data_IF_479254017144
#
_entry.id   IF_479254017144
#
_cell.length_a   1.000
_cell.length_b   1.000
_cell.length_c   1.000
_cell.angle_alpha   90.00
_cell.angle_beta   90.00
_cell.angle_gamma   90.00
#
_symmetry.space_group_name_H-M   'P 1'
#
loop_
_entity.id
_entity.type
_entity.pdbx_description
1 polymer ?
#
# COMPACT_ATOMS: atom_id res chain seq x y z
N UNK A 1 25.57 8.77 1.08
CA UNK A 1 25.47 8.84 2.45
C UNK A 1 23.59 9.16 2.81
N UNK A 2 22.70 8.36 2.63
CA UNK A 2 22.64 6.70 3.48
C UNK A 2 22.53 6.75 5.15
N UNK A 3 22.02 7.74 5.45
CA UNK A 3 21.50 7.63 7.05
C UNK A 3 20.48 8.31 7.57
N UNK A 4 19.58 7.23 8.34
CA UNK A 4 18.65 8.09 9.58
C UNK A 4 17.12 7.74 8.71
N UNK A 5 16.84 6.43 8.66
CA UNK A 5 15.52 6.10 9.04
C UNK A 5 15.51 4.42 9.40
N UNK A 6 16.12 3.96 10.24
CA UNK A 6 15.96 2.89 11.27
C UNK A 6 14.57 2.50 12.28
N UNK A 7 14.49 3.80 12.93
CA UNK A 7 13.67 3.52 14.62
C UNK A 7 12.72 3.83 14.42
N UNK A 8 12.29 5.05 13.28
CA UNK A 8 10.40 5.21 13.45
C UNK A 8 9.78 4.11 12.61
N UNK A 9 10.33 3.06 11.66
CA UNK A 9 9.89 2.14 10.84
C UNK A 9 8.98 1.14 11.87
N UNK A 10 10.07 0.65 13.30
CA UNK A 10 9.98 0.07 14.21
C UNK A 10 8.34 0.24 15.13
N UNK A 11 8.32 1.37 15.22
CA UNK A 11 7.09 2.09 16.61
C UNK A 11 6.07 1.98 15.66
N UNK A 12 5.98 2.25 14.56
CA UNK A 12 4.38 2.27 13.77
C UNK A 12 3.92 1.33 13.28
N UNK A 13 4.72 -0.31 13.42
CA UNK A 13 4.23 -1.05 13.42
C UNK A 13 3.96 -1.89 14.70
N UNK A 14 4.26 -1.62 15.63
CA UNK A 14 4.20 -2.05 17.39
C UNK A 14 2.77 -2.03 17.61
N UNK A 15 1.67 -1.44 17.28
CA UNK A 15 0.08 -1.33 17.57
C UNK A 15 -0.49 -1.87 16.56
N UNK A 16 -0.02 -2.30 15.20
CA UNK A 16 -0.44 -3.38 14.82
C UNK A 16 -0.48 -5.00 15.25
N UNK A 17 -1.26 -5.41 15.26
CA UNK A 17 -1.61 -7.35 15.15
C UNK A 17 -0.82 -7.44 13.83
N UNK A 18 0.35 -8.76 13.77
CA UNK A 18 1.15 -8.79 12.48
C UNK A 18 0.36 -9.70 11.63
N UNK A 19 -0.73 -10.11 11.97
CA UNK A 19 -1.88 -10.52 11.17
C UNK A 19 -2.27 -10.02 10.16
N UNK A 20 -2.64 -8.57 10.83
CA UNK A 20 -3.26 -7.40 9.99
C UNK A 20 -2.43 -6.93 8.83
N UNK A 21 -0.93 -6.77 9.40
CA UNK A 21 -0.29 -6.15 8.06
C UNK A 21 0.42 -7.78 7.10
N UNK A 22 0.36 -9.00 7.90
CA UNK A 22 0.38 -10.12 6.75
C UNK A 22 -1.04 -10.16 5.50
N UNK A 23 -2.15 -9.82 6.10
CA UNK A 23 -2.93 -9.94 5.30
C UNK A 23 -2.97 -8.86 4.71
N UNK A 24 -3.01 -7.76 4.71
CA UNK A 24 -2.51 -6.25 3.42
C UNK A 24 -1.93 -7.01 2.96
N UNK A 25 -0.57 -7.67 2.87
CA UNK A 25 0.70 -7.82 2.25
C UNK A 25 0.09 -9.23 1.03
N UNK A 26 -0.46 -10.12 1.99
CA UNK A 26 -1.01 -11.28 1.10
C UNK A 26 -2.15 -10.82 0.53
N UNK A 27 -3.07 -9.31 0.65
CA UNK A 27 -4.20 -9.02 -0.38
C UNK A 27 -3.48 -8.40 -1.87
N UNK A 28 -1.83 -7.73 -1.69
CA UNK A 28 -1.38 -7.00 -2.43
C UNK A 28 -0.66 -8.11 -3.39
N UNK A 29 0.05 -9.38 -2.48
CA UNK A 29 0.55 -10.77 -3.26
C UNK A 29 -0.52 -11.28 -4.40
N UNK A 30 -1.76 -11.51 -3.46
CA UNK A 30 -2.62 -11.97 -4.28
C UNK A 30 -3.46 -11.16 -5.85
N UNK A 31 -3.25 -9.37 -5.65
CA UNK A 31 -3.30 -8.24 -6.61
C UNK A 31 -2.44 -8.52 -7.81
N UNK A 32 -1.33 -9.01 -7.46
CA UNK A 32 -0.50 -9.42 -8.26
C UNK A 32 -0.29 -10.52 -9.09
N UNK A 33 -0.43 -11.21 -8.29
CA UNK A 33 -0.25 -13.23 -8.91
C UNK A 33 -1.85 -13.41 -9.68
N UNK A 34 -2.90 -12.87 -9.24
CA UNK A 34 -4.09 -12.93 -10.12
C UNK A 34 -4.09 -11.77 -11.56
N UNK A 35 -2.67 -12.41 -12.15
CA UNK A 35 -2.55 -12.34 -13.86
C UNK A 35 -4.07 -12.75 -14.63
N UNK A 36 -4.75 -11.99 -15.17
CA UNK A 36 -5.32 -12.16 -16.11
C UNK A 36 -7.09 -12.17 -16.66
N UNK A 37 -7.57 -12.35 -15.09
CA UNK A 37 -9.32 -12.32 -15.51
C UNK A 37 -10.05 -11.66 -13.97
N UNK A 38 -9.25 -11.16 -13.07
CA UNK A 38 -10.34 -10.63 -11.69
C UNK A 38 -9.98 -8.86 -11.77
N UNK A 39 -9.90 -8.09 -12.44
CA UNK A 39 -9.82 -6.87 -12.64
C UNK A 39 -10.52 -6.26 -11.26
N UNK A 40 -12.06 -6.21 -11.21
CA UNK A 40 -12.79 -6.49 -10.32
C UNK A 40 -12.16 -6.99 -8.69
N UNK A 41 -11.83 -7.94 -9.11
CA UNK A 41 -11.63 -8.18 -7.49
C UNK A 41 -10.26 -7.48 -7.07
N UNK A 42 -9.92 -6.72 -7.93
CA UNK A 42 -8.44 -6.09 -7.37
C UNK A 42 -8.83 -4.77 -6.85
N UNK A 43 -10.56 -4.12 -7.16
CA UNK A 43 -10.67 -2.61 -6.99
C UNK A 43 -11.33 -2.83 -5.41
N UNK A 44 -11.85 -4.16 -5.16
CA UNK A 44 -12.42 -4.93 -3.66
C UNK A 44 -11.23 -4.70 -2.95
N UNK A 45 -10.14 -5.21 -2.81
CA UNK A 45 -8.92 -5.46 -1.89
C UNK A 45 -8.21 -3.80 -2.06
N UNK A 46 -8.17 -3.56 -2.81
CA UNK A 46 -7.40 -2.08 -3.00
C UNK A 46 -8.07 -1.07 -2.39
N UNK A 47 -9.68 -1.21 -2.10
CA UNK A 47 -10.57 -0.84 -1.46
C UNK A 47 -10.81 -0.23 -0.32
N UNK A 48 -10.63 -2.33 0.10
CA UNK A 48 -10.28 -2.39 1.39
C UNK A 48 -9.25 -1.73 2.26
N UNK A 49 -7.47 -1.97 1.39
CA UNK A 49 -6.58 -1.74 2.00
C UNK A 49 -6.62 -0.33 2.29
N UNK A 50 -7.23 1.07 1.34
CA UNK A 50 -7.27 1.83 1.41
C UNK A 50 -8.11 2.21 2.87
N UNK A 51 -9.25 1.90 2.95
CA UNK A 51 -10.17 2.01 4.11
C UNK A 51 -9.39 1.71 5.83
N UNK A 52 -8.27 0.62 5.77
CA UNK A 52 -7.73 0.80 7.13
C UNK A 52 -6.66 1.62 7.07
N UNK A 53 -5.94 1.42 5.79
CA UNK A 53 -5.01 3.05 5.99
C UNK A 53 -5.53 4.08 6.28
N UNK A 54 -7.12 4.59 6.34
CA UNK A 54 -7.40 5.38 6.56
C UNK A 54 -7.60 5.81 8.14
N UNK A 55 -8.20 4.75 8.44
CA UNK A 55 -8.37 4.34 10.24
C UNK A 55 -7.13 4.46 11.11
N UNK A 56 -5.85 4.04 10.64
CA UNK A 56 -4.51 3.62 11.66
C UNK A 56 -3.15 4.12 10.59
N UNK A 57 -2.41 5.03 10.97
CA UNK A 57 -1.12 5.54 10.29
C UNK A 57 -0.14 3.96 10.24
N UNK A 58 -0.35 3.26 11.26
CA UNK A 58 0.61 2.17 11.75
C UNK A 58 0.18 0.95 10.19
N UNK A 59 -1.28 1.10 9.91
CA UNK A 59 -1.78 0.35 8.59
C UNK A 59 -1.50 1.10 7.21
N UNK A 60 -1.11 2.17 7.16
CA UNK A 60 -0.34 2.91 5.85
C UNK A 60 1.20 2.06 5.49
N UNK A 61 1.91 2.53 6.88
CA UNK A 61 3.10 1.82 6.87
C UNK A 61 3.63 0.51 6.70
N UNK A 62 2.58 -0.32 7.38
CA UNK A 62 2.52 -1.74 6.79
C UNK A 62 2.02 -2.01 5.32
N UNK A 63 1.02 -1.11 5.07
CA UNK A 63 0.66 -1.13 3.03
C UNK A 63 1.72 -0.44 2.39
N UNK A 64 2.58 0.26 2.79
CA UNK A 64 3.63 0.73 1.87
C UNK A 64 4.86 -0.71 2.05
N UNK A 65 5.28 -0.64 2.94
CA UNK A 65 6.20 -2.19 3.49
C UNK A 65 5.53 -3.33 2.68
N UNK A 66 4.96 -3.58 2.57
CA UNK A 66 4.37 -4.56 1.90
C UNK A 66 4.57 -4.51 0.43
N UNK A 67 4.71 -3.31 -0.17
CA UNK A 67 5.27 -3.33 -1.55
C UNK A 67 4.51 -3.26 -2.42
N UNK A 68 2.75 -2.34 -2.03
CA UNK A 68 2.00 -2.13 -2.99
C UNK A 68 2.30 -0.69 -3.49
N UNK A 69 3.33 0.03 -3.72
CA UNK A 69 3.56 0.86 -4.34
C UNK A 69 3.87 0.74 -5.67
N UNK A 70 4.44 -0.09 -6.02
CA UNK A 70 4.91 -0.92 -7.19
C UNK A 70 3.62 -1.42 -7.93
N UNK A 71 3.00 -2.25 -7.50
CA UNK A 71 1.72 -2.49 -8.26
C UNK A 71 0.80 -1.57 -8.18
N UNK A 72 0.65 -0.24 -7.45
CA UNK A 72 -0.26 0.65 -7.80
C UNK A 72 0.08 1.40 -9.03
N UNK A 73 1.93 1.67 -9.04
CA UNK A 73 2.28 2.46 -9.99
C UNK A 73 1.93 1.57 -11.48
N UNK A 74 2.00 0.24 -11.40
CA UNK A 74 1.76 -0.47 -12.40
C UNK A 74 0.07 -0.61 -12.91
N UNK A 75 -0.43 -0.07 -11.71
CA UNK A 75 -2.04 -0.30 -12.50
C UNK A 75 -2.42 1.02 -12.78
N UNK A 76 -1.41 2.11 -12.67
CA UNK A 76 -1.83 3.64 -12.77
C UNK A 76 -1.60 3.53 -14.64
N UNK A 77 -0.28 2.96 -14.86
CA UNK A 77 0.20 2.53 -16.07
C UNK A 77 -0.86 1.40 -17.27
N UNK A 78 -1.11 0.47 -16.65
CA UNK A 78 -1.52 -0.78 -17.60
C UNK A 78 -3.09 -0.83 -16.77
N UNK A 79 -3.74 -0.46 -15.62
CA UNK A 79 -5.08 -0.21 -15.78
C UNK A 79 -6.07 0.47 -16.04
N UNK A 80 -7.54 0.06 -16.20
CA UNK A 80 -8.61 0.54 -16.10
C UNK A 80 -8.80 1.77 -15.26
N UNK A 81 -9.42 2.72 -15.95
CA UNK A 81 -9.81 3.87 -15.34
C UNK A 81 -9.68 3.58 -13.65
N UNK A 82 -11.21 2.51 -13.59
CA UNK A 82 -11.42 2.52 -11.69
C UNK A 82 -9.92 1.80 -10.86
N UNK A 83 -9.43 1.17 -11.44
CA UNK A 83 -8.13 1.34 -10.82
C UNK A 83 -7.08 2.02 -10.84
N UNK A 84 -7.13 3.01 -11.70
CA UNK A 84 -6.31 4.02 -11.83
C UNK A 84 -6.68 4.67 -10.60
N UNK A 85 -8.16 5.30 -10.56
CA UNK A 85 -8.70 6.03 -9.40
C UNK A 85 -8.10 5.30 -7.84
N UNK A 86 -8.99 4.07 -7.89
CA UNK A 86 -8.26 3.31 -6.45
C UNK A 86 -6.39 3.58 -6.33
N UNK A 87 -5.81 3.55 -7.41
CA UNK A 87 -4.30 3.45 -7.32
C UNK A 87 -3.91 5.05 -7.00
N UNK A 88 -4.39 5.93 -7.26
CA UNK A 88 -4.34 7.38 -7.31
C UNK A 88 -4.63 7.63 -5.14
N UNK A 89 -6.16 6.79 -5.22
CA UNK A 89 -6.54 7.40 -3.84
C UNK A 89 -5.47 6.81 -2.76
N UNK A 90 -5.26 5.61 -2.98
CA UNK A 90 -4.02 5.01 -2.17
C UNK A 90 -3.21 5.21 -1.94
N UNK A 91 -2.43 5.96 -3.07
CA UNK A 91 -1.57 6.57 -3.10
C UNK A 91 -1.51 8.17 -2.42
N UNK A 92 -2.85 8.31 -2.38
CA UNK A 92 -2.80 10.20 -1.65
C UNK A 92 -3.14 9.61 0.11
N UNK A 93 -3.67 8.55 0.14
CA UNK A 93 -4.24 7.89 1.92
C UNK A 93 -2.94 7.94 2.20
N UNK A 94 -2.07 7.25 1.48
CA UNK A 94 -0.66 6.82 2.20
C UNK A 94 0.46 8.09 2.39
N UNK A 95 0.09 9.14 1.07
CA UNK A 95 0.95 10.44 1.26
C UNK A 95 0.51 11.31 2.19
N UNK A 96 -0.44 10.96 3.14
CA UNK A 96 -0.90 12.23 4.70
C UNK A 96 -0.06 11.44 5.54
N UNK A 97 0.80 10.29 5.32
CA UNK A 97 1.54 10.30 5.99
C UNK A 97 2.98 10.65 5.50
N UNK A 98 4.10 11.58 6.56
CA UNK A 98 5.23 11.96 6.02
C UNK A 98 6.40 10.75 6.03
N UNK A 99 6.27 9.77 7.16
CA UNK A 99 7.09 8.82 6.66
C UNK A 99 6.97 8.05 5.15
N UNK A 100 5.35 7.75 4.99
CA UNK A 100 5.37 6.96 3.94
C UNK A 100 5.44 7.61 2.46
N UNK A 101 5.45 8.99 2.58
CA UNK A 101 5.86 10.41 1.92
C UNK A 101 7.49 9.92 1.71
N UNK A 102 8.32 9.71 2.33
CA UNK A 102 9.49 9.18 1.91
C UNK A 102 9.99 7.95 1.11
N UNK A 103 9.37 7.04 1.94
CA UNK A 103 9.39 5.37 1.01
C UNK A 103 8.52 5.78 -0.37
N UNK A 104 7.32 6.39 -0.62
CA UNK A 104 6.83 6.88 -1.88
C UNK A 104 7.67 7.60 -2.69
N UNK A 105 8.76 8.21 -2.72
CA UNK A 105 9.32 9.19 -3.24
C UNK A 105 10.40 8.21 -3.75
N UNK A 106 11.00 7.72 -3.18
CA UNK A 106 11.83 6.78 -2.78
C UNK A 106 11.28 4.97 -3.80
N UNK A 107 10.57 4.96 -4.12
CA UNK A 107 9.91 4.10 -4.79
C UNK A 107 9.93 4.07 -6.37
N UNK A 108 9.16 5.63 -6.92
CA UNK A 108 9.52 6.04 -8.28
C UNK A 108 10.95 6.41 -8.72
#
# INVERSE_FOLDING_TARGET
>A
EAEAQPLRRAEATAALCPKDAELMRRMVDQVKTSGGFRRDAQCGAFGKLRELARQSDAHRVAIVNAGVVDPLVHLLRTGNMKGKTEAAWALETLAMNDNNRVVIANAG
#
